data_IF_445784033016
#
_entry.id   IF_445784033016
#
_cell.length_a   1.000
_cell.length_b   1.000
_cell.length_c   1.000
_cell.angle_alpha   90.00
_cell.angle_beta   90.00
_cell.angle_gamma   90.00
#
_symmetry.space_group_name_H-M   'P 1'
#
loop_
_entity.id
_entity.type
_entity.pdbx_description
1 polymer ?
#
# COMPACT_ATOMS: atom_id res chain seq x y z
N UNK A 1 -12.43 16.30 -1.34
CA UNK A 1 -11.15 16.65 -2.75
C UNK A 1 -12.41 15.44 -3.61
N UNK A 2 -12.48 16.25 -5.00
CA UNK A 2 -13.09 16.27 -6.15
C UNK A 2 -13.06 14.21 -6.27
N UNK A 3 -14.16 13.90 -7.05
CA UNK A 3 -13.82 12.39 -7.54
C UNK A 3 -12.59 12.36 -9.03
N UNK A 4 -12.73 13.20 -9.84
CA UNK A 4 -11.60 13.66 -10.37
C UNK A 4 -9.87 13.71 -10.00
N UNK A 5 -10.17 14.04 -8.73
CA UNK A 5 -8.59 13.96 -8.23
C UNK A 5 -8.43 12.79 -7.30
N UNK A 6 -9.48 12.29 -6.57
CA UNK A 6 -9.14 10.75 -6.27
C UNK A 6 -8.36 9.85 -7.06
N UNK A 7 -9.51 9.93 -8.75
CA UNK A 7 -8.91 9.56 -9.80
C UNK A 7 -7.32 9.64 -10.13
N UNK A 8 -7.53 10.90 -10.56
CA UNK A 8 -5.85 11.16 -10.66
C UNK A 8 -5.06 10.68 -9.80
N UNK A 9 -5.12 11.04 -8.46
CA UNK A 9 -3.92 10.47 -7.37
C UNK A 9 -3.50 8.73 -7.39
N UNK A 10 -5.11 8.36 -7.51
CA UNK A 10 -4.75 6.71 -7.51
C UNK A 10 -4.70 6.14 -9.12
N UNK A 11 -4.36 6.54 -9.97
CA UNK A 11 -3.52 6.47 -11.11
C UNK A 11 -1.96 6.76 -11.30
N UNK A 12 -1.60 7.87 -10.46
CA UNK A 12 -0.74 8.45 -9.97
C UNK A 12 0.22 7.00 -9.29
N UNK A 13 -0.55 6.90 -8.19
CA UNK A 13 -0.18 5.87 -7.49
C UNK A 13 0.33 4.25 -7.95
N UNK A 14 -0.88 3.96 -8.58
CA UNK A 14 -0.70 2.67 -9.50
C UNK A 14 0.41 2.43 -10.45
N UNK A 15 0.90 3.68 -10.92
CA UNK A 15 1.82 3.97 -11.74
C UNK A 15 3.37 3.63 -10.64
N UNK A 16 3.31 4.46 -9.68
CA UNK A 16 4.32 4.51 -8.49
C UNK A 16 4.66 3.33 -8.45
N UNK A 17 3.65 2.55 -7.86
CA UNK A 17 3.71 0.86 -7.56
C UNK A 17 4.07 0.34 -7.98
N UNK A 18 3.43 0.22 -9.13
CA UNK A 18 3.96 -1.15 -10.66
C UNK A 18 5.96 -0.38 -10.73
N UNK A 19 6.62 0.74 -10.64
CA UNK A 19 7.51 1.18 -10.56
C UNK A 19 8.38 0.15 -9.50
N UNK A 20 7.82 0.25 -8.44
CA UNK A 20 8.16 -0.66 -6.87
C UNK A 20 8.42 -1.80 -7.34
N UNK A 21 7.04 -2.54 -7.73
CA UNK A 21 7.18 -3.56 -8.31
C UNK A 21 8.55 -4.49 -9.26
N UNK A 22 8.35 -3.56 -10.07
CA UNK A 22 9.49 -4.12 -11.19
C UNK A 22 11.05 -4.09 -10.56
N UNK A 23 11.13 -3.37 -9.40
CA UNK A 23 12.40 -2.79 -8.74
C UNK A 23 12.96 -4.00 -7.96
N UNK A 24 11.74 -4.55 -7.22
CA UNK A 24 12.09 -5.69 -6.38
C UNK A 24 12.37 -7.13 -7.27
N UNK A 25 12.44 -7.10 -8.56
CA UNK A 25 13.13 -8.40 -8.97
C UNK A 25 14.56 -8.04 -8.34
N UNK A 26 15.11 -6.98 -8.09
CA UNK A 26 16.28 -7.03 -7.87
C UNK A 26 16.70 -7.83 -5.95
N UNK A 27 15.60 -8.12 -5.57
CA UNK A 27 15.36 -8.42 -4.46
C UNK A 27 15.86 -9.71 -4.15
N UNK A 28 16.25 -10.47 -2.90
CA UNK A 28 16.24 -11.59 -2.77
C UNK A 28 14.88 -12.46 -2.52
N UNK A 29 14.14 -11.93 -1.87
CA UNK A 29 12.61 -12.70 -1.92
C UNK A 29 11.60 -11.80 -3.01
N UNK A 30 11.50 -11.66 -4.27
CA UNK A 30 11.14 -11.03 -5.18
C UNK A 30 9.63 -11.00 -4.51
N UNK A 31 9.23 -12.48 -4.73
CA UNK A 31 7.97 -12.84 -5.07
C UNK A 31 6.31 -11.97 -4.25
N UNK A 32 7.55 -12.15 -2.71
CA UNK A 32 6.52 -11.63 -1.62
C UNK A 32 6.51 -9.92 -1.49
N UNK A 33 7.61 -9.74 -1.64
CA UNK A 33 7.56 -7.76 -2.58
C UNK A 33 6.67 -7.70 -3.72
N UNK A 34 6.95 -7.95 -4.41
CA UNK A 34 5.95 -7.79 -5.80
C UNK A 34 4.29 -8.52 -4.96
N UNK A 35 4.23 -9.28 -4.64
CA UNK A 35 2.90 -9.81 -3.82
C UNK A 35 2.09 -8.23 -3.45
N UNK A 36 3.25 -8.21 -2.11
CA UNK A 36 2.99 -6.85 -1.28
C UNK A 36 2.39 -5.60 -1.64
N UNK A 37 3.18 -5.20 -3.34
CA UNK A 37 3.25 -4.05 -3.57
C UNK A 37 1.69 -4.07 -4.44
N UNK A 38 2.05 -5.02 -5.43
CA UNK A 38 0.58 -5.50 -6.38
C UNK A 38 -0.82 -5.38 -5.74
N UNK A 39 -0.75 -5.49 -4.43
CA UNK A 39 -2.03 -5.59 -3.59
C UNK A 39 -2.10 -4.13 -3.56
N UNK A 40 -1.40 -3.48 -3.37
CA UNK A 40 -1.70 -1.76 -3.60
C UNK A 40 -1.99 -1.54 -4.75
N UNK A 41 -1.47 -2.16 -5.98
CA UNK A 41 -2.03 -1.51 -7.59
C UNK A 41 -3.39 -2.03 -7.48
N UNK A 42 -3.68 -3.45 -7.00
CA UNK A 42 -5.07 -3.66 -7.27
C UNK A 42 -6.16 -3.25 -5.96
N UNK A 43 -6.10 -2.73 -5.20
CA UNK A 43 -6.77 -1.87 -4.34
C UNK A 43 -7.53 -0.75 -4.86
N UNK A 44 -5.96 0.41 -5.53
CA UNK A 44 -6.21 1.66 -5.98
C UNK A 44 -7.09 1.55 -7.43
N UNK A 45 -6.39 0.46 -8.47
CA UNK A 45 -7.11 -0.54 -9.66
C UNK A 45 -8.62 -0.58 -9.65
N UNK A 46 -9.04 -1.49 -8.13
CA UNK A 46 -10.39 -1.65 -7.93
C UNK A 46 -11.18 -0.76 -7.73
N UNK A 47 -10.82 0.74 -6.89
CA UNK A 47 -11.09 2.01 -6.80
C UNK A 47 -11.74 2.41 -7.67
N UNK A 48 -11.12 2.67 -8.61
CA UNK A 48 -11.21 3.31 -9.92
C UNK A 48 -11.96 2.46 -10.80
N UNK A 49 -12.38 1.05 -10.76
CA UNK A 49 -12.69 0.45 -12.05
C UNK A 49 -14.50 -0.02 -11.38
N UNK A 50 -14.76 0.08 -9.75
CA UNK A 50 -15.91 -0.27 -9.10
C UNK A 50 -16.11 0.99 -7.78
N UNK A 51 -16.35 2.66 -8.60
CA UNK A 51 -16.12 3.37 -7.79
C UNK A 51 -17.04 3.48 -6.97
N UNK A 52 -18.45 2.67 -7.10
CA UNK A 52 -19.51 2.78 -6.31
C UNK A 52 -19.37 2.17 -5.05
N UNK A 53 -18.45 0.83 -5.10
CA UNK A 53 -18.55 0.18 -4.06
C UNK A 53 -17.65 0.48 -3.19
N UNK A 54 -17.87 1.64 -2.78
CA UNK A 54 -16.87 2.55 -1.59
C UNK A 54 -17.10 1.80 -0.28
N UNK A 55 -18.28 1.00 0.80
CA UNK A 55 -17.82 0.08 1.45
C UNK A 55 -16.68 -0.93 1.58
N UNK A 56 -17.65 -1.48 0.18
CA UNK A 56 -16.04 -2.67 0.16
C UNK A 56 -14.63 -2.07 0.55
N UNK A 57 -14.39 -1.25 -0.81
CA UNK A 57 -13.05 -0.55 -0.91
C UNK A 57 -12.60 0.17 0.58
N UNK A 58 -13.04 0.62 1.53
CA UNK A 58 -12.94 0.65 2.56
C UNK A 58 -12.47 -0.25 3.83
N UNK A 59 -13.05 -1.52 3.78
CA UNK A 59 -12.90 -2.38 4.70
C UNK A 59 -11.57 -3.01 4.07
N UNK A 60 -11.45 -3.20 2.76
CA UNK A 60 -10.03 -3.71 1.94
C UNK A 60 -9.19 -3.19 2.44
N UNK A 61 -8.89 -1.69 2.03
CA UNK A 61 -8.40 -0.70 2.67
C UNK A 61 -7.56 -0.75 3.97
N UNK A 62 -8.55 -0.99 4.61
CA UNK A 62 -8.35 -1.07 6.11
C UNK A 62 -7.48 -2.19 7.00
N UNK A 63 -7.97 -3.23 6.28
CA UNK A 63 -7.52 -4.81 6.39
C UNK A 63 -6.24 -4.95 5.63
N UNK A 64 -5.89 -4.26 4.48
CA UNK A 64 -4.71 -4.09 3.94
C UNK A 64 -3.38 -3.39 4.82
N UNK A 65 -4.05 -2.22 5.40
CA UNK A 65 -3.18 -1.20 6.15
C UNK A 65 -2.61 -1.51 7.44
N UNK A 66 -3.85 -2.55 8.25
CA UNK A 66 -3.67 -3.13 9.38
C UNK A 66 -2.53 -4.52 9.39
N UNK A 67 -2.49 -5.51 8.33
CA UNK A 67 -1.70 -6.25 8.22
C UNK A 67 -0.62 -5.67 7.75
N UNK A 68 0.06 -4.53 6.80
CA UNK A 68 1.59 -3.91 6.69
C UNK A 68 1.96 -3.18 7.74
N UNK A 69 0.79 -2.68 9.09
CA UNK A 69 1.26 -2.06 9.90
C UNK A 69 2.03 -3.16 11.03
N UNK A 70 1.44 -4.05 10.82
CA UNK A 70 1.07 -5.21 11.88
C UNK A 70 3.05 -6.40 11.45
N UNK A 71 3.35 -5.91 10.31
CA UNK A 71 4.18 -6.66 9.23
C UNK A 71 5.43 -5.60 9.40
N UNK A 72 5.23 -4.61 9.58
CA UNK A 72 6.24 -3.19 9.86
C UNK A 72 6.60 -3.36 11.55
N UNK A 73 5.57 -3.56 12.31
CA UNK A 73 5.79 -3.69 14.04
C UNK A 73 6.96 -4.71 14.30
N UNK A 74 6.54 -6.30 13.12
CA UNK A 74 7.02 -7.18 13.74
C UNK A 74 8.72 -7.14 12.79
N UNK A 75 8.50 -6.62 11.78
CA UNK A 75 9.85 -6.53 10.55
C UNK A 75 11.30 -5.38 11.61
N UNK A 76 10.20 -4.26 12.33
CA UNK A 76 11.27 -3.52 12.89
C UNK A 76 11.99 -4.32 14.03
N UNK A 77 11.14 -5.29 14.56
CA UNK A 77 11.63 -6.28 16.19
C UNK A 77 12.98 -6.80 15.78
N UNK A 78 12.94 -7.25 14.03
CA UNK A 78 14.36 -8.34 13.56
C UNK A 78 15.71 -7.50 13.48
N UNK A 79 15.29 -5.83 13.08
CA UNK A 79 16.49 -5.44 12.91
C UNK A 79 17.41 -5.24 14.17
N UNK A 80 18.25 -5.94 13.75
CA UNK A 80 19.76 -5.95 14.61
C UNK A 80 20.25 -4.56 14.56
N UNK A 81 20.60 -3.53 13.33
CA UNK A 81 21.34 -2.03 13.93
C UNK A 81 20.25 -1.58 12.65
N UNK A 82 19.96 -0.21 12.81
CA UNK A 82 19.23 0.63 11.65
C UNK A 82 20.27 0.95 10.43
N UNK A 83 20.78 0.54 9.49
CA UNK A 83 21.30 0.84 8.41
C UNK A 83 20.46 0.77 7.01
N UNK A 84 21.03 1.24 5.98
CA UNK A 84 19.22 1.51 4.66
C UNK A 84 20.30 0.16 3.74
N UNK A 85 21.70 0.02 4.21
CA UNK A 85 22.07 -1.54 3.20
C UNK A 85 21.74 -2.75 4.28
N UNK A 86 21.01 -2.71 5.20
CA UNK A 86 20.35 -3.53 5.38
C UNK A 86 18.99 -4.14 5.32
N UNK A 87 18.85 -5.19 4.46
CA UNK A 87 17.46 -5.82 3.80
C UNK A 87 16.55 -5.63 4.53
N UNK A 88 16.69 -5.97 5.81
CA UNK A 88 15.10 -6.31 6.97
C UNK A 88 14.89 -4.58 7.05
N UNK A 89 16.13 -3.67 7.35
CA UNK A 89 15.38 -2.24 6.98
C UNK A 89 14.71 -1.74 5.85
N UNK A 90 15.31 -2.03 4.60
CA UNK A 90 14.95 -1.62 3.31
C UNK A 90 13.69 -2.05 3.37
N UNK A 91 12.77 -3.60 3.60
CA UNK A 91 12.16 -3.92 3.56
C UNK A 91 10.83 -3.69 4.25
N UNK A 92 11.19 -3.45 5.50
CA UNK A 92 10.13 -2.43 6.55
C UNK A 92 9.80 -1.55 5.92
N UNK A 93 10.79 -0.51 5.62
CA UNK A 93 10.47 0.81 4.43
C UNK A 93 9.25 0.63 3.95
N UNK A 94 9.14 -0.70 3.13
CA UNK A 94 8.42 -0.81 1.84
C UNK A 94 6.62 -1.24 2.74
N UNK A 95 7.07 -1.61 3.57
CA UNK A 95 6.01 -1.70 4.42
C UNK A 95 4.95 -0.72 5.18
N UNK A 96 6.05 -0.11 5.69
CA UNK A 96 5.58 1.23 5.99
C UNK A 96 4.54 2.27 4.97
N UNK A 97 5.34 1.91 3.91
CA UNK A 97 4.83 2.69 2.52
C UNK A 97 3.62 2.51 2.02
N UNK A 98 3.39 0.52 2.03
CA UNK A 98 2.18 0.04 1.78
C UNK A 98 1.46 0.24 2.98
N UNK A 99 1.52 0.22 4.11
CA UNK A 99 0.54 0.80 5.39
C UNK A 99 -0.09 2.00 5.08
N UNK A 100 0.89 3.23 4.83
CA UNK A 100 0.10 4.25 4.79
C UNK A 100 -0.78 4.64 3.42
N UNK A 101 -0.71 3.81 1.79
CA UNK A 101 -0.37 4.24 0.93
C UNK A 101 -2.36 3.68 1.06
N UNK A 102 -2.11 2.17 1.72
CA UNK A 102 -3.21 1.75 1.87
C UNK A 102 -4.48 2.37 2.81
N UNK A 103 -3.97 3.00 3.86
CA UNK A 103 -4.87 3.90 4.92
C UNK A 103 -5.48 5.22 4.26
N UNK A 104 -4.59 5.89 3.10
CA UNK A 104 -4.81 6.67 2.95
C UNK A 104 -6.11 6.67 1.68
N UNK A 105 -6.28 5.83 1.07
CA UNK A 105 -7.55 5.43 0.36
C UNK A 105 -8.83 5.50 1.05
N UNK A 106 -8.52 4.37 2.37
CA UNK A 106 -9.58 5.03 3.27
C UNK A 106 -10.24 5.52 4.17
N UNK A 107 -9.24 6.25 4.30
CA UNK A 107 -9.65 7.73 5.07
C UNK A 107 -10.28 8.54 3.85
N UNK A 108 -9.71 8.34 2.84
CA UNK A 108 -10.72 8.86 1.61
C UNK A 108 -12.31 8.48 1.68
N UNK A 109 -11.75 7.39 1.11
CA UNK A 109 -13.54 7.02 1.59
C UNK A 109 -14.28 7.13 2.47
N UNK A 110 -13.80 7.16 3.88
CA UNK A 110 -14.20 7.38 4.75
C UNK A 110 -14.92 9.05 4.67
N UNK A 111 -13.91 9.92 4.38
CA UNK A 111 -14.17 11.11 4.47
C UNK A 111 -15.17 12.08 4.01
N UNK A 112 -15.28 11.14 2.63
CA UNK A 112 -16.16 11.33 0.97
C UNK A 112 -17.92 10.82 1.67
N UNK A 113 -17.90 9.64 2.70
CA UNK A 113 -18.94 9.40 3.45
C UNK A 113 -19.33 8.62 4.95
N UNK A 114 -19.09 9.69 5.63
CA UNK A 114 -19.27 9.44 7.12
C UNK A 114 -20.30 9.04 7.04
N UNK A 115 -21.02 7.94 6.88
CA UNK A 115 -22.07 7.12 7.74
C UNK A 115 -21.73 7.30 9.16
#
# INVERSE_FOLDING_TARGET
MGLRIMKFFSILTILIWLVFAGLQWNDPDPWLWISIYMSVVVLYAGFIIYPTKMKIWFHVSWILSVLFLAGTIFAATLIPNFSFDDEVTRETGGLILSTIWSGILGYWIYKKNPN
#
